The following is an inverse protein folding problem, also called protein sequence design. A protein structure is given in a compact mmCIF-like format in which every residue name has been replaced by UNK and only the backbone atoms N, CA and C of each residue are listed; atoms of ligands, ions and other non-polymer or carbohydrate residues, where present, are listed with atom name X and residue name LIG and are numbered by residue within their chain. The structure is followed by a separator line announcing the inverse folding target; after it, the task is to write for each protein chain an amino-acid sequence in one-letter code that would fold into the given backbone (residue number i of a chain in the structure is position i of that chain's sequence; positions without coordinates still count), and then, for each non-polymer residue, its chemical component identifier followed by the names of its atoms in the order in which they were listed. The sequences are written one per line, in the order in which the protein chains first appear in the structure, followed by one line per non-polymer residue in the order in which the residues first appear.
data_IF_278933537958
#
_entry.id   IF_278933537958
#
_cell.length_a   1.000
_cell.length_b   1.000
_cell.length_c   1.000
_cell.angle_alpha   90.00
_cell.angle_beta   90.00
_cell.angle_gamma   90.00
#
_symmetry.space_group_name_H-M   'P 1'
#
loop_
_entity.id
_entity.type
_entity.pdbx_description
1 polymer ?
#
# COMPACT_ATOMS: atom_id res chain seq x y z
N UNK A 1 -9.90 -14.48 -71.60
CA UNK A 1 -10.01 -13.11 -71.08
C UNK A 1 -11.00 -13.38 -69.47
N UNK A 2 -10.25 -13.59 -68.66
CA UNK A 2 -11.45 -13.99 -67.51
C UNK A 2 -11.05 -13.09 -66.16
N UNK A 3 -11.94 -12.55 -65.91
CA UNK A 3 -11.55 -11.47 -64.95
C UNK A 3 -12.21 -12.35 -63.71
N UNK A 4 -11.46 -12.60 -62.22
CA UNK A 4 -11.26 -12.72 -61.15
C UNK A 4 -12.26 -12.13 -60.16
N UNK A 5 -12.98 -12.65 -59.11
CA UNK A 5 -13.54 -11.71 -58.57
C UNK A 5 -13.18 -11.78 -56.74
N UNK A 6 -13.02 -10.81 -56.48
CA UNK A 6 -12.50 -10.83 -54.87
C UNK A 6 -13.37 -10.68 -54.04
N UNK A 7 -12.70 -11.70 -53.19
CA UNK A 7 -13.57 -11.89 -51.53
C UNK A 7 -12.97 -10.84 -50.49
N UNK A 8 -14.01 -9.69 -50.49
CA UNK A 8 -13.71 -9.76 -49.06
C UNK A 8 -13.97 -10.35 -47.44
N UNK A 9 -13.04 -10.37 -47.01
CA UNK A 9 -13.58 -11.07 -45.83
C UNK A 9 -13.94 -10.36 -44.83
N UNK A 10 -15.24 -10.98 -43.98
CA UNK A 10 -16.31 -10.28 -42.73
C UNK A 10 -15.39 -10.75 -41.99
N UNK A 11 -15.17 -10.19 -40.88
CA UNK A 11 -14.61 -10.53 -39.23
C UNK A 11 -16.01 -10.02 -38.58
N UNK A 12 -16.58 -11.55 -38.17
CA UNK A 12 -17.02 -10.97 -37.23
C UNK A 12 -16.64 -10.60 -35.49
N UNK A 13 -17.61 -9.75 -34.86
CA UNK A 13 -16.62 -9.91 -33.01
C UNK A 13 -17.24 -11.17 -32.54
N UNK A 14 -16.47 -11.26 -31.86
CA UNK A 14 -16.61 -12.50 -30.42
C UNK A 14 -17.53 -12.14 -29.86
N UNK A 15 -18.78 -12.97 -29.57
CA UNK A 15 -19.47 -12.40 -28.10
C UNK A 15 -19.26 -13.39 -26.98
N UNK A 16 -18.66 -12.59 -25.96
CA UNK A 16 -18.11 -14.07 -24.74
C UNK A 16 -19.42 -13.94 -24.23
N UNK A 17 -20.22 -15.12 -23.94
CA UNK A 17 -21.15 -16.12 -23.26
C UNK A 17 -20.37 -15.98 -21.58
N UNK A 18 -20.77 -15.53 -20.85
CA UNK A 18 -20.87 -15.93 -19.41
C UNK A 18 -21.39 -16.70 -19.08
N UNK A 19 -20.60 -17.50 -18.59
CA UNK A 19 -22.15 -19.25 -18.10
C UNK A 19 -22.19 -18.74 -16.74
N UNK A 20 -23.09 -18.35 -15.98
CA UNK A 20 -23.96 -18.21 -14.88
C UNK A 20 -24.09 -19.46 -14.37
N UNK A 21 -23.28 -20.21 -13.00
CA UNK A 21 -23.71 -21.27 -12.53
C UNK A 21 -24.33 -20.80 -11.05
N UNK A 22 -25.69 -21.08 -10.54
CA UNK A 22 -26.33 -21.17 -9.82
C UNK A 22 -26.30 -22.42 -8.51
N UNK A 23 -25.94 -22.03 -7.57
CA UNK A 23 -26.24 -23.23 -6.70
C UNK A 23 -25.99 -22.76 -5.54
N UNK A 24 -26.87 -22.75 -4.19
CA UNK A 24 -27.12 -22.96 -2.84
C UNK A 24 -26.89 -21.55 -2.28
N UNK A 25 -27.91 -21.49 -1.82
CA UNK A 25 -27.65 -20.07 -0.53
C UNK A 25 -27.10 -20.04 0.67
N UNK A 26 -26.25 -19.57 0.77
CA UNK A 26 -25.25 -18.91 1.91
C UNK A 26 -25.60 -17.28 1.94
N UNK A 27 -25.52 -16.54 2.71
CA UNK A 27 -25.82 -15.35 2.98
C UNK A 27 -24.50 -14.62 3.10
N UNK A 28 -23.47 -14.76 2.11
CA UNK A 28 -22.31 -14.20 2.28
C UNK A 28 -22.41 -12.85 1.05
N UNK A 29 -22.21 -11.82 1.55
CA UNK A 29 -21.74 -10.37 1.32
C UNK A 29 -20.69 -11.06 -0.59
N UNK A 30 -21.50 -10.75 -1.67
CA UNK A 30 -20.68 -10.56 -2.73
C UNK A 30 -19.81 -9.66 -2.67
N UNK A 31 -18.63 -10.12 -2.47
CA UNK A 31 -17.37 -9.10 -3.06
C UNK A 31 -17.68 -9.42 -4.54
N UNK A 32 -17.31 -8.19 -5.49
CA UNK A 32 -16.80 -8.19 -6.57
C UNK A 32 -15.18 -8.19 -6.47
N UNK A 33 -14.68 -9.69 -7.35
CA UNK A 33 -13.03 -9.01 -7.21
C UNK A 33 -12.99 -8.00 -8.59
N UNK A 34 -11.73 -7.34 -7.69
CA UNK A 34 -11.08 -6.50 -8.51
C UNK A 34 -10.83 -7.24 -10.22
N UNK A 35 -11.30 -6.06 -10.94
CA UNK A 35 -10.46 -6.75 -12.83
C UNK A 35 -9.17 -6.85 -12.80
N UNK A 36 -8.33 -8.05 -13.16
CA UNK A 36 -7.56 -8.11 -13.78
C UNK A 36 -7.29 -6.83 -14.08
N UNK A 37 -5.65 -6.78 -14.18
CA UNK A 37 -5.31 -5.11 -14.96
C UNK A 37 -5.82 -3.98 -14.50
N UNK A 38 -6.72 -3.92 -13.62
CA UNK A 38 -7.61 -2.66 -13.20
C UNK A 38 -6.55 -1.11 -12.89
N UNK A 39 -5.24 -1.80 -12.71
CA UNK A 39 -4.00 -0.21 -12.37
C UNK A 39 -3.21 0.13 -13.44
N UNK A 40 -3.23 -1.52 -14.18
CA UNK A 40 -2.29 -1.05 -15.23
C UNK A 40 -2.95 -0.75 -16.72
N UNK A 41 -1.68 0.73 -17.00
CA UNK A 41 -2.17 0.86 -18.50
C UNK A 41 -0.76 1.60 -18.73
N UNK A 42 -0.07 1.13 -19.73
CA UNK A 42 1.34 1.15 -19.99
C UNK A 42 2.14 2.67 -20.40
N UNK A 43 1.57 3.82 -20.10
CA UNK A 43 1.91 4.88 -20.56
C UNK A 43 2.09 5.96 -19.49
N UNK A 44 2.84 6.06 -18.83
CA UNK A 44 3.02 6.89 -17.61
C UNK A 44 1.92 7.01 -16.37
N UNK A 45 1.40 6.33 -16.21
CA UNK A 45 0.91 5.43 -15.24
C UNK A 45 1.30 5.28 -14.20
N UNK A 46 1.30 6.06 -12.42
CA UNK A 46 1.61 5.80 -11.56
C UNK A 46 2.34 4.39 -11.23
N UNK A 47 3.15 3.49 -10.50
CA UNK A 47 3.17 2.12 -9.61
C UNK A 47 2.22 2.16 -8.70
N UNK A 48 1.17 1.30 -9.07
CA UNK A 48 0.91 0.86 -7.50
C UNK A 48 1.46 -0.12 -6.51
N UNK A 49 1.73 0.17 -5.17
CA UNK A 49 1.71 0.01 -3.63
C UNK A 49 0.53 -0.22 -3.05
N UNK A 50 0.50 -1.69 -2.65
CA UNK A 50 -0.22 -1.94 -1.17
C UNK A 50 0.34 -1.90 0.14
N UNK A 51 -0.39 -1.61 1.26
CA UNK A 51 0.03 -1.71 2.36
C UNK A 51 -0.01 -3.01 2.65
N UNK A 52 0.59 -3.74 3.14
CA UNK A 52 0.47 -5.18 3.86
C UNK A 52 0.63 -5.36 5.26
N UNK A 53 -0.07 -5.72 6.00
CA UNK A 53 -0.34 -6.06 7.30
C UNK A 53 0.47 -7.74 7.64
N UNK A 54 1.62 -7.71 8.27
CA UNK A 54 2.08 -8.80 8.53
C UNK A 54 1.70 -9.96 9.77
N UNK A 55 0.88 -9.73 10.50
CA UNK A 55 0.91 -10.15 12.00
C UNK A 55 -0.70 -10.80 12.37
N UNK A 56 -0.92 -11.63 11.04
CA UNK A 56 -2.57 -13.02 11.03
C UNK A 56 -1.28 -13.95 11.50
N UNK A 57 -2.03 -14.68 12.38
CA UNK A 57 -1.66 -15.99 13.01
C UNK A 57 -1.06 -16.34 14.21
N UNK A 58 -0.77 -14.95 15.29
CA UNK A 58 -0.41 -14.69 15.93
C UNK A 58 -1.63 -13.90 17.08
N UNK A 59 -0.99 -14.31 18.26
CA UNK A 59 -2.14 -13.85 19.72
C UNK A 59 -2.15 -12.43 19.35
N UNK A 60 -3.52 -11.97 19.67
CA UNK A 60 -4.00 -10.78 20.04
C UNK A 60 -4.72 -9.76 18.69
N UNK A 61 -4.59 -10.60 17.11
CA UNK A 61 -5.06 -10.41 16.24
C UNK A 61 -6.74 -11.57 15.57
N UNK A 62 -6.69 -10.99 14.95
CA UNK A 62 -8.40 -11.72 14.38
C UNK A 62 -8.17 -12.99 13.62
N UNK A 63 -8.85 -13.95 13.43
CA UNK A 63 -8.33 -15.01 12.74
C UNK A 63 -8.84 -14.80 11.33
N UNK A 64 -7.91 -15.07 9.99
CA UNK A 64 -7.90 -14.30 8.73
C UNK A 64 -8.33 -15.52 8.29
N UNK A 65 -7.51 -16.91 8.69
CA UNK A 65 -7.85 -18.09 8.25
C UNK A 65 -6.25 -18.44 7.15
N UNK A 66 -5.41 -17.80 7.91
CA UNK A 66 -4.04 -17.72 7.20
C UNK A 66 -2.98 -16.98 8.44
N UNK A 67 -2.04 -17.78 8.55
CA UNK A 67 -0.71 -17.04 8.95
C UNK A 67 0.45 -16.19 8.06
N UNK A 68 0.54 -14.64 8.28
CA UNK A 68 1.37 -13.92 7.82
C UNK A 68 2.91 -14.73 8.20
N UNK A 69 3.09 -15.88 8.15
CA UNK A 69 4.42 -16.56 8.26
C UNK A 69 4.19 -18.09 7.66
N UNK A 70 2.82 -18.12 6.68
CA UNK A 70 3.03 -19.51 5.84
C UNK A 70 3.00 -19.12 4.33
N UNK A 71 4.27 -19.77 3.90
CA UNK A 71 5.01 -19.35 2.45
C UNK A 71 4.14 -19.72 1.58
N UNK A 72 2.89 -20.45 1.51
CA UNK A 72 2.36 -20.93 0.32
C UNK A 72 0.91 -20.08 0.58
N UNK A 73 0.76 -19.59 1.08
CA UNK A 73 -0.51 -18.03 1.46
C UNK A 73 0.19 -16.87 0.74
N UNK A 74 1.77 -16.64 1.71
CA UNK A 74 2.35 -15.59 0.86
C UNK A 74 2.61 -15.78 -0.69
N UNK A 75 2.89 -16.81 -1.37
CA UNK A 75 3.17 -16.64 -2.90
C UNK A 75 1.76 -16.31 -3.25
N UNK A 76 0.74 -17.14 -2.98
CA UNK A 76 -0.58 -17.02 -3.51
C UNK A 76 -1.39 -15.11 -3.86
N UNK A 77 -0.97 -14.95 -2.45
CA UNK A 77 -0.93 -13.46 -1.86
C UNK A 77 -0.02 -12.15 -3.18
N UNK A 78 0.93 -12.71 -3.49
CA UNK A 78 1.68 -11.88 -4.07
C UNK A 78 0.99 -12.09 -5.60
N UNK A 79 0.63 -13.40 -6.12
CA UNK A 79 0.12 -13.75 -7.67
C UNK A 79 -0.82 -12.84 -7.73
N UNK A 80 -1.92 -12.89 -6.83
CA UNK A 80 -3.19 -11.89 -6.98
C UNK A 80 -2.84 -10.60 -6.86
N UNK A 81 -1.91 -10.38 -6.55
CA UNK A 81 -1.67 -8.34 -5.89
C UNK A 81 -0.94 -8.39 -7.54
N UNK A 82 0.16 -8.82 -8.25
CA UNK A 82 0.30 -9.01 -9.65
C UNK A 82 -0.73 -8.72 -10.78
N UNK A 83 -1.79 -10.15 -10.62
CA UNK A 83 -2.97 -9.83 -11.06
C UNK A 83 -3.53 -8.70 -11.18
N UNK A 84 -3.69 -8.23 -10.63
CA UNK A 84 -4.33 -6.59 -9.91
C UNK A 84 -3.92 -5.54 -10.79
N UNK A 85 -2.02 -5.81 -11.44
CA UNK A 85 -1.16 -4.59 -10.98
C UNK A 85 -0.84 -4.07 -10.70
N UNK A 86 -0.54 -4.96 -8.73
CA UNK A 86 0.14 -4.09 -8.07
C UNK A 86 1.34 -4.44 -7.87
N UNK A 87 2.05 -3.57 -7.83
CA UNK A 87 4.16 -3.93 -8.16
C UNK A 87 4.31 -3.84 -6.49
N UNK A 88 4.10 -3.98 -5.43
CA UNK A 88 4.75 -3.86 -4.67
C UNK A 88 4.05 -3.97 -3.13
N UNK A 89 4.21 -4.76 -2.35
CA UNK A 89 3.54 -4.38 -1.01
C UNK A 89 4.80 -3.51 0.05
N UNK A 90 4.10 -2.76 0.51
CA UNK A 90 4.63 -1.92 1.68
C UNK A 90 4.15 -2.33 3.00
N UNK A 91 5.47 -3.25 3.66
CA UNK A 91 4.87 -4.03 4.70
C UNK A 91 5.25 -3.14 5.93
N UNK A 92 4.27 -3.04 6.66
CA UNK A 92 4.36 -2.81 8.37
C UNK A 92 4.97 -3.79 8.98
N UNK A 93 6.63 -3.18 9.37
CA UNK A 93 7.61 -3.62 10.33
C UNK A 93 7.78 -2.64 11.56
N UNK A 94 7.62 -3.40 12.42
CA UNK A 94 7.81 -2.62 14.12
C UNK A 94 9.33 -2.84 14.67
N UNK A 95 10.20 -3.17 13.69
CA UNK A 95 11.30 -3.11 14.72
C UNK A 95 11.99 -4.89 14.52
N UNK A 96 13.19 -5.07 14.91
CA UNK A 96 13.88 -6.35 14.85
C UNK A 96 13.40 -7.22 16.39
N UNK A 97 12.76 -6.44 17.35
CA UNK A 97 12.19 -6.98 18.44
C UNK A 97 10.83 -7.61 18.42
N UNK A 98 10.21 -7.14 17.15
CA UNK A 98 9.03 -7.53 17.12
C UNK A 98 8.79 -8.67 16.29
N UNK A 99 9.37 -10.40 16.56
CA UNK A 99 10.02 -11.51 16.19
C UNK A 99 9.34 -12.06 15.00
N UNK A 100 7.85 -11.69 15.53
CA UNK A 100 7.04 -12.28 14.20
C UNK A 100 6.60 -11.78 12.79
N UNK A 101 6.52 -10.09 13.00
CA UNK A 101 6.42 -9.37 11.72
C UNK A 101 7.98 -9.53 11.58
N UNK A 102 8.61 -9.59 12.24
CA UNK A 102 10.14 -9.65 11.26
C UNK A 102 10.57 -10.59 10.73
N UNK A 103 9.91 -11.96 10.93
CA UNK A 103 10.20 -13.14 10.52
C UNK A 103 9.05 -13.24 9.03
N UNK A 104 8.18 -12.75 9.59
CA UNK A 104 6.88 -12.94 7.96
C UNK A 104 7.55 -11.54 7.45
N UNK A 105 8.73 -10.46 7.57
CA UNK A 105 8.95 -9.26 6.64
C UNK A 105 9.59 -10.17 5.81
N UNK A 106 10.69 -11.24 6.79
CA UNK A 106 11.71 -12.01 5.82
C UNK A 106 11.46 -12.96 5.17
N UNK A 107 10.07 -13.84 5.19
CA UNK A 107 9.79 -14.46 4.30
C UNK A 107 9.03 -13.85 3.48
N UNK A 108 8.25 -12.73 3.43
CA UNK A 108 7.68 -12.04 2.25
C UNK A 108 8.75 -11.67 0.98
N UNK A 109 9.77 -11.10 1.36
CA UNK A 109 11.13 -10.46 0.57
C UNK A 109 11.53 -11.66 0.09
N UNK A 110 11.88 -12.57 0.43
CA UNK A 110 12.24 -13.93 0.14
C UNK A 110 11.18 -14.36 -1.34
N UNK A 111 9.61 -14.46 -0.52
CA UNK A 111 8.57 -14.53 -2.12
C UNK A 111 8.65 -13.91 -2.94
N UNK A 112 8.81 -12.09 -2.75
CA UNK A 112 8.33 -11.49 -3.61
C UNK A 112 9.88 -11.87 -4.40
N UNK A 113 11.00 -12.37 -4.04
CA UNK A 113 12.31 -12.27 -4.75
C UNK A 113 11.75 -13.33 -6.28
N UNK A 114 11.47 -14.44 -5.44
CA UNK A 114 11.31 -15.72 -6.07
C UNK A 114 10.23 -15.54 -7.13
N UNK A 115 9.46 -14.35 -6.75
CA UNK A 115 7.94 -14.25 -8.31
C UNK A 115 8.08 -12.68 -8.75
N UNK A 116 9.20 -12.47 -8.82
CA UNK A 116 9.29 -11.22 -8.89
C UNK A 116 8.59 -10.44 -9.17
N UNK A 117 8.55 -9.37 -7.50
CA UNK A 117 7.64 -8.59 -7.44
C UNK A 117 8.43 -7.93 -5.87
N UNK A 118 8.03 -6.72 -5.84
CA UNK A 118 8.55 -5.96 -4.51
C UNK A 118 8.14 -5.72 -3.44
N UNK A 119 8.90 -5.43 -2.33
CA UNK A 119 8.90 -5.19 -1.38
C UNK A 119 9.00 -3.63 -0.56
N UNK A 120 8.81 -3.22 0.06
CA UNK A 120 9.49 -2.04 1.20
C UNK A 120 8.52 -2.45 2.56
N UNK A 121 10.09 -1.63 3.13
CA UNK A 121 9.15 -1.30 4.83
C UNK A 121 8.22 -0.27 4.82
N UNK A 122 7.89 -0.26 6.31
CA UNK A 122 6.75 0.94 6.39
C UNK A 122 7.44 0.45 7.87
N UNK A 123 8.63 1.35 8.46
CA UNK A 123 8.32 1.01 10.08
C UNK A 123 7.69 1.50 10.34
N UNK A 124 6.77 1.32 11.10
CA UNK A 124 5.51 1.84 12.33
C UNK A 124 6.19 1.75 13.67
N UNK A 125 6.27 2.89 14.15
CA UNK A 125 6.88 3.54 14.87
C UNK A 125 6.66 2.37 16.42
N UNK A 126 7.29 1.68 17.41
CA UNK A 126 7.08 1.40 18.43
C UNK A 126 6.76 1.92 19.91
N UNK A 127 5.75 1.78 20.81
CA UNK A 127 5.74 3.05 21.68
C UNK A 127 6.72 2.62 22.65
N UNK A 128 7.71 3.38 21.65
CA UNK A 128 9.47 3.25 23.10
C UNK A 128 9.14 4.46 24.14
N UNK A 129 9.96 4.37 24.88
CA UNK A 129 10.24 5.42 26.19
C UNK A 129 10.75 6.59 25.15
N UNK A 130 10.17 7.91 25.31
CA UNK A 130 10.73 8.96 24.69
C UNK A 130 12.11 9.43 24.70
N UNK A 131 12.82 8.82 26.03
CA UNK A 131 13.85 9.26 25.94
C UNK A 131 14.79 8.38 24.89
N UNK A 132 14.69 6.82 24.39
CA UNK A 132 15.32 6.53 23.73
C UNK A 132 14.87 5.97 22.15
N UNK A 133 13.40 6.98 21.99
CA UNK A 133 12.80 6.31 20.61
C UNK A 133 14.10 6.74 19.44
N UNK A 134 14.59 7.67 19.21
CA UNK A 134 15.31 8.15 18.49
C UNK A 134 16.13 7.05 18.20
N UNK A 135 17.34 7.01 18.88
CA UNK A 135 18.23 6.15 19.42
C UNK A 135 17.22 4.21 18.52
N UNK A 136 16.57 4.05 18.89
CA UNK A 136 15.91 2.63 18.97
C UNK A 136 15.21 2.52 17.31
N UNK A 137 15.32 3.75 16.99
CA UNK A 137 14.48 3.90 15.26
C UNK A 137 15.98 4.13 14.63
N UNK A 138 16.80 4.55 15.03
CA UNK A 138 18.08 4.54 14.30
C UNK A 138 18.61 2.78 14.01
N UNK A 139 18.53 2.44 15.41
CA UNK A 139 18.72 0.76 15.69
C UNK A 139 18.23 -0.19 14.51
N UNK A 140 17.05 0.17 14.49
CA UNK A 140 15.57 -0.46 13.80
C UNK A 140 16.07 -0.98 12.55
N UNK A 141 16.11 0.62 11.67
CA UNK A 141 16.76 1.43 10.63
C UNK A 141 18.18 0.88 10.19
N UNK A 142 19.24 0.87 10.95
CA UNK A 142 20.38 0.09 10.77
C UNK A 142 20.32 -1.49 10.78
N UNK A 143 19.67 -2.60 11.58
CA UNK A 143 19.17 -3.68 11.37
C UNK A 143 18.57 -4.26 10.06
N UNK A 144 17.15 -3.35 9.57
CA UNK A 144 17.00 -3.12 8.25
C UNK A 144 17.67 -3.05 6.62
N UNK A 145 18.52 -2.30 7.19
CA UNK A 145 19.67 -1.79 6.34
C UNK A 145 21.00 -3.02 6.32
N UNK A 146 20.81 -3.58 7.20
CA UNK A 146 21.96 -4.92 7.67
C UNK A 146 21.55 -5.99 6.72
N UNK A 147 20.23 -5.93 7.22
CA UNK A 147 19.69 -7.66 6.41
C UNK A 147 18.86 -7.75 5.83
N UNK A 148 17.76 -6.29 5.00
CA UNK A 148 17.07 -6.44 3.98
C UNK A 148 17.00 -4.92 2.62
N UNK A 149 17.95 -4.08 3.17
CA UNK A 149 18.04 -3.02 2.20
C UNK A 149 19.57 -3.03 1.55
N UNK A 150 20.13 -3.24 2.39
CA UNK A 150 21.70 -2.70 2.43
C UNK A 150 22.41 -3.53 1.05
N UNK A 151 23.80 -3.35 0.64
CA UNK A 151 24.64 -3.90 -0.23
C UNK A 151 25.28 -5.58 -0.11
N UNK A 152 24.57 -6.00 1.43
CA UNK A 152 24.89 -7.05 2.58
C UNK A 152 24.36 -7.31 2.95
N UNK A 153 23.27 -7.52 2.52
CA UNK A 153 21.87 -7.76 3.20
C UNK A 153 21.73 -9.20 2.71
N UNK A 154 21.54 -9.97 4.07
CA UNK A 154 21.05 -11.80 4.05
C UNK A 154 20.03 -12.04 3.45
N UNK A 155 18.68 -11.32 2.82
CA UNK A 155 17.67 -11.46 2.29
C UNK A 155 17.76 -11.16 1.16
N UNK A 156 16.94 -11.74 -0.25
CA UNK A 156 17.23 -10.97 -1.52
C UNK A 156 17.04 -9.58 -1.91
N UNK A 157 18.19 -8.53 -1.98
CA UNK A 157 17.63 -6.89 -1.83
C UNK A 157 17.08 -7.16 -2.91
N UNK A 158 17.65 -7.85 -4.22
CA UNK A 158 16.92 -7.34 -5.68
C UNK A 158 15.20 -7.50 -6.16
N UNK A 159 14.37 -8.33 -4.65
CA UNK A 159 13.10 -7.60 -4.32
C UNK A 159 13.04 -6.67 -3.39
N UNK A 160 13.53 -5.75 -2.94
CA UNK A 160 13.41 -4.30 -2.79
C UNK A 160 13.38 -3.44 -3.56
N UNK A 161 11.79 -2.59 -2.82
CA UNK A 161 11.72 -1.26 -3.56
C UNK A 161 12.78 -0.14 -3.86
N UNK A 162 12.86 0.01 -5.25
CA UNK A 162 13.70 1.45 -5.58
C UNK A 162 13.39 2.57 -6.22
N UNK A 163 13.59 3.68 -5.51
CA UNK A 163 13.26 4.81 -7.28
C UNK A 163 14.77 5.62 -6.85
N UNK A 164 14.87 6.30 -8.01
CA UNK A 164 15.69 6.35 -8.75
C UNK A 164 17.33 6.12 -7.66
N UNK A 165 17.52 4.23 -8.11
CA UNK A 165 18.67 4.06 -7.23
C UNK A 165 18.60 3.97 -6.05
N UNK A 166 18.10 4.30 -5.32
CA UNK A 166 17.42 4.40 -3.86
C UNK A 166 16.74 3.76 -3.34
N UNK A 167 17.01 2.91 -2.12
CA UNK A 167 15.63 2.25 -1.45
C UNK A 167 14.33 3.31 -1.03
N UNK A 168 13.27 2.34 -0.92
CA UNK A 168 12.48 3.70 -0.27
C UNK A 168 12.06 2.55 1.00
N UNK A 169 11.84 3.54 2.32
CA UNK A 169 11.40 2.91 3.45
C UNK A 169 10.23 4.10 3.67
N UNK A 170 9.01 4.07 3.74
CA UNK A 170 7.88 4.46 4.63
C UNK A 170 7.84 4.40 6.10
N UNK A 171 7.83 5.76 6.38
CA UNK A 171 7.22 5.70 8.14
C UNK A 171 6.37 5.97 8.22
N UNK A 172 5.75 5.38 9.20
CA UNK A 172 4.27 5.48 10.23
C UNK A 172 4.76 5.70 11.31
N UNK A 173 4.37 7.23 12.11
CA UNK A 173 4.80 7.81 13.16
C UNK A 173 3.45 7.41 14.58
N UNK A 174 3.85 6.97 15.65
CA UNK A 174 3.80 6.99 16.79
C UNK A 174 3.79 7.76 17.88
N UNK A 175 5.05 8.15 17.93
CA UNK A 175 5.51 8.05 19.47
C UNK A 175 5.66 10.10 19.26
N UNK A 176 6.15 10.83 18.19
CA UNK A 176 5.87 11.81 18.18
C UNK A 176 7.41 12.70 18.55
N UNK A 177 8.23 12.07 19.25
CA UNK A 177 9.70 12.39 20.02
C UNK A 177 10.41 12.12 19.52
N UNK A 178 10.64 11.49 18.20
CA UNK A 178 11.53 11.31 17.60
C UNK A 178 12.59 12.28 17.11
N UNK A 179 13.31 12.56 17.12
CA UNK A 179 14.77 13.78 16.29
C UNK A 179 14.92 12.88 15.17
N UNK A 180 14.18 13.25 14.09
CA UNK A 180 14.21 12.72 12.94
C UNK A 180 15.49 13.46 11.53
N UNK A 181 15.84 14.68 12.29
CA UNK A 181 17.15 15.24 11.79
C UNK A 181 18.62 14.60 12.09
N UNK A 182 18.30 13.24 13.12
CA UNK A 182 19.60 12.62 14.30
C UNK A 182 19.46 10.94 13.01
N UNK A 183 18.01 11.30 13.11
CA UNK A 183 17.69 9.73 11.92
C UNK A 183 18.34 10.06 10.47
N UNK A 184 17.74 11.05 9.92
CA UNK A 184 18.32 11.41 8.68
C UNK A 184 19.67 11.49 8.30
N UNK A 185 20.28 12.20 9.51
CA UNK A 185 21.81 11.91 9.70
C UNK A 185 22.87 10.99 9.91
N UNK A 186 21.99 10.00 10.35
CA UNK A 186 22.26 8.31 10.62
C UNK A 186 21.96 7.67 9.35
N UNK A 187 21.09 7.82 8.71
CA UNK A 187 20.93 7.33 7.29
C UNK A 187 21.96 7.80 6.49
N UNK A 188 21.82 8.59 6.26
CA UNK A 188 22.90 9.03 4.93
C UNK A 188 23.97 9.25 5.17
N UNK A 189 24.81 8.44 5.88
CA UNK A 189 25.96 7.97 6.29
C UNK A 189 26.02 6.17 5.64
N UNK A 190 25.15 5.63 5.31
CA UNK A 190 24.89 4.39 4.71
C UNK A 190 25.90 4.50 3.40
N UNK A 191 26.05 3.51 2.74
CA UNK A 191 26.50 3.28 1.53
C UNK A 191 25.48 3.65 0.43
N UNK A 192 24.46 3.26 0.14
CA UNK A 192 23.02 3.49 -0.31
C UNK A 192 21.89 4.52 0.62
N UNK A 193 22.15 5.45 0.79
CA UNK A 193 20.92 6.11 1.60
C UNK A 193 19.76 5.84 0.99
N UNK A 194 18.39 5.62 1.96
CA UNK A 194 17.33 5.01 1.56
C UNK A 194 16.56 6.59 1.29
N UNK A 195 15.67 6.64 0.86
CA UNK A 195 14.65 7.63 0.43
C UNK A 195 13.78 7.49 1.48
N UNK A 196 13.31 8.20 2.42
CA UNK A 196 12.69 8.14 3.93
C UNK A 196 11.08 9.00 3.35
N UNK A 197 10.23 8.11 3.10
CA UNK A 197 8.44 9.18 3.17
C UNK A 197 8.13 9.08 4.30
N UNK A 198 7.61 10.15 4.87
CA UNK A 198 6.64 10.15 6.12
C UNK A 198 4.90 10.34 5.89
N UNK A 199 4.63 9.62 7.13
CA UNK A 199 3.13 9.75 6.96
C UNK A 199 2.44 10.74 6.84
N UNK A 200 1.35 11.36 6.16
CA UNK A 200 1.03 12.55 5.54
C UNK A 200 2.02 13.61 5.83
N UNK A 201 1.27 14.97 5.31
CA UNK A 201 2.33 16.21 5.37
C UNK A 201 2.02 17.02 6.31
N UNK A 202 4.26 16.99 6.81
CA UNK A 202 4.49 17.63 8.32
C UNK A 202 5.63 18.73 7.69
N UNK A 203 4.95 20.07 7.56
CA UNK A 203 6.13 21.07 7.45
C UNK A 203 7.18 21.23 8.38
N UNK A 204 6.98 21.04 9.42
CA UNK A 204 8.63 20.75 10.43
C UNK A 204 9.42 19.90 9.81
N UNK A 205 9.05 18.68 9.37
CA UNK A 205 9.71 17.64 9.12
C UNK A 205 10.18 17.73 7.51
N UNK A 206 9.83 18.69 6.37
CA UNK A 206 10.01 18.61 5.12
C UNK A 206 11.57 18.88 4.72
N UNK A 207 12.23 18.92 5.93
CA UNK A 207 13.72 18.74 4.90
C UNK A 207 14.65 17.13 5.71
N UNK A 208 13.71 16.90 6.59
CA UNK A 208 14.39 15.57 6.87
C UNK A 208 13.77 14.16 6.24
N UNK A 209 12.84 14.51 5.10
CA UNK A 209 12.12 13.46 4.52
C UNK A 209 12.30 13.77 2.94
N UNK A 210 12.19 13.07 2.15
CA UNK A 210 12.17 12.64 0.67
C UNK A 210 11.05 13.05 0.08
N UNK A 211 10.04 12.46 0.80
CA UNK A 211 8.23 12.61 0.32
C UNK A 211 7.40 12.59 1.34
N UNK A 212 5.78 12.65 0.98
CA UNK A 212 5.08 12.12 1.82
C UNK A 212 4.17 11.14 1.57
N UNK A 213 3.11 10.41 2.18
CA UNK A 213 2.20 9.63 2.14
C UNK A 213 1.19 9.93 2.31
N UNK A 214 -0.20 9.62 1.55
CA UNK A 214 -1.63 9.92 2.13
C UNK A 214 -1.83 8.71 3.06
N UNK A 215 -2.32 8.71 4.02
CA UNK A 215 -2.97 7.62 4.59
C UNK A 215 -4.61 7.92 5.21
N UNK A 216 -5.24 6.46 5.55
CA UNK A 216 -6.57 7.11 5.70
C UNK A 216 -6.41 8.05 7.11
N UNK A 217 -7.33 8.81 7.49
CA UNK A 217 -6.73 9.83 8.61
C UNK A 217 -8.24 9.97 9.01
N UNK A 218 -8.75 9.09 10.14
CA UNK A 218 -10.05 8.69 10.93
C UNK A 218 -10.35 10.51 11.66
N UNK A 219 -11.38 11.04 11.40
CA UNK A 219 -11.64 12.04 12.02
C UNK A 219 -10.86 13.66 12.13
N UNK A 220 -10.13 13.52 11.03
CA UNK A 220 -9.84 14.81 10.78
C UNK A 220 -10.27 15.47 9.13
N UNK A 221 -9.96 15.73 8.82
CA UNK A 221 -10.51 16.76 7.56
C UNK A 221 -10.74 15.96 6.59
N UNK A 222 -12.22 16.63 6.71
CA UNK A 222 -13.09 16.21 5.86
C UNK A 222 -14.28 14.92 5.84
N UNK A 223 -13.08 14.07 6.94
CA UNK A 223 -13.99 12.56 7.62
C UNK A 223 -14.94 13.21 8.56
N UNK A 224 -16.01 12.59 8.50
CA UNK A 224 -17.58 12.22 9.29
C UNK A 224 -17.49 11.57 10.42
N UNK A 225 -17.41 11.83 11.59
CA UNK A 225 -17.61 10.52 12.69
C UNK A 225 -18.82 9.04 12.58
N UNK A 226 -19.50 9.63 11.85
CA UNK A 226 -20.81 8.93 11.35
C UNK A 226 -20.32 8.12 9.98
N UNK A 227 -19.25 8.07 9.18
CA UNK A 227 -18.94 7.88 8.32
C UNK A 227 -19.49 8.17 6.56
N UNK A 228 -19.86 9.21 6.90
CA UNK A 228 -20.68 9.58 5.86
C UNK A 228 -19.95 10.33 4.51
N UNK A 229 -18.36 10.65 5.13
CA UNK A 229 -17.73 10.97 4.34
C UNK A 229 -16.68 10.08 3.78
N UNK A 230 -16.02 10.02 2.79
CA UNK A 230 -14.50 9.27 2.34
C UNK A 230 -13.46 9.80 2.41
N UNK A 231 -13.04 10.99 3.10
CA UNK A 231 -12.15 11.60 2.92
C UNK A 231 -11.41 12.35 1.86
N UNK A 232 -12.44 12.86 0.85
CA UNK A 232 -11.99 13.46 -0.04
C UNK A 232 -11.80 15.15 -0.04
N UNK A 233 -11.87 15.27 0.84
CA UNK A 233 -11.36 17.16 1.61
C UNK A 233 -9.74 16.93 1.81
N UNK A 234 -9.35 15.79 2.68
CA UNK A 234 -8.60 14.84 3.10
C UNK A 234 -7.32 15.38 1.62
N UNK A 235 -8.07 14.01 1.06
CA UNK A 235 -7.10 14.03 -0.14
C UNK A 235 -6.81 14.94 -1.26
N UNK A 236 -8.04 15.66 -1.05
CA UNK A 236 -7.81 16.94 -2.02
C UNK A 236 -7.02 17.89 -1.59
N UNK A 237 -7.38 18.53 -0.34
CA UNK A 237 -5.70 18.85 0.21
C UNK A 237 -4.48 18.87 0.20
N UNK A 238 -4.11 16.96 0.41
CA UNK A 238 -3.25 16.65 0.22
C UNK A 238 -2.07 16.58 -1.16
N UNK A 239 -3.09 16.70 -2.05
CA UNK A 239 -2.91 16.36 -3.49
C UNK A 239 -2.27 17.99 -3.89
N UNK A 240 -2.94 18.81 -3.42
CA UNK A 240 -2.54 20.09 -3.83
C UNK A 240 -1.59 20.92 -3.31
N UNK A 241 -1.18 20.77 -2.22
CA UNK A 241 -0.05 21.17 -1.13
C UNK A 241 1.31 20.46 -1.68
N UNK A 242 0.86 18.88 -2.06
CA UNK A 242 2.26 18.53 -2.90
C UNK A 242 2.47 19.17 -3.87
N UNK A 243 2.11 19.51 -4.80
CA UNK A 243 1.90 19.93 -6.30
C UNK A 243 2.24 21.90 -5.92
N UNK A 244 1.75 22.20 -4.83
CA UNK A 244 2.26 23.81 -4.89
C UNK A 244 3.45 24.12 -3.84
N UNK A 245 3.41 23.33 -2.88
CA UNK A 245 4.25 23.40 -1.53
C UNK A 245 5.89 22.40 -1.63
N UNK A 246 5.16 21.64 -1.77
CA UNK A 246 6.49 20.16 -2.41
C UNK A 246 6.84 20.35 -3.82
N UNK A 247 6.83 20.62 -4.79
CA UNK A 247 7.18 20.42 -6.28
C UNK A 247 8.23 18.78 -6.07
N UNK A 248 8.86 19.13 -5.35
CA UNK A 248 10.13 18.21 -5.35
C UNK A 248 10.37 17.05 -4.73
N UNK A 249 9.30 16.99 -3.97
CA UNK A 249 8.76 15.55 -3.05
C UNK A 249 8.55 14.76 -3.54
N UNK A 250 8.30 13.34 -3.06
CA UNK A 250 8.05 12.24 -3.83
C UNK A 250 6.56 12.37 -3.00
N UNK A 251 5.03 12.71 -3.70
CA UNK A 251 3.89 12.39 -3.22
C UNK A 251 3.63 11.13 -3.55
N UNK A 252 3.05 10.18 -2.60
CA UNK A 252 2.95 8.74 -2.82
C UNK A 252 1.07 9.39 -2.33
N UNK A 253 0.42 9.40 -3.70
CA UNK A 253 -1.13 9.05 -3.08
C UNK A 253 -1.57 7.44 -2.48
N UNK A 254 -3.24 8.10 -1.90
CA UNK A 254 -3.51 7.38 -1.25
C UNK A 254 -4.98 6.53 -1.70
N UNK A 255 -5.35 5.19 -1.78
CA UNK A 255 -6.83 4.54 -2.35
C UNK A 255 -7.17 4.25 -1.41
N UNK A 256 -8.48 3.90 -0.65
CA UNK A 256 -9.06 2.89 0.04
C UNK A 256 -10.38 2.82 -0.01
N UNK A 257 -11.07 1.57 0.03
CA UNK A 257 -12.52 1.06 0.00
C UNK A 257 -13.13 1.75 0.71
N UNK A 258 -12.79 2.26 2.30
CA UNK A 258 -13.79 2.34 2.97
C UNK A 258 -12.92 1.99 4.48
N UNK A 259 -13.33 2.35 5.26
CA UNK A 259 -12.43 1.82 7.20
C UNK A 259 -13.77 1.66 8.19
N UNK A 260 -13.16 0.58 8.59
CA UNK A 260 -14.24 0.57 10.05
C UNK A 260 -13.09 -0.58 10.95
N UNK A 261 -12.99 0.23 11.76
CA UNK A 261 -12.19 -0.36 12.59
C UNK A 261 -12.85 -0.90 13.97
N UNK A 262 -14.30 -1.49 14.12
CA UNK A 262 -14.45 -2.13 15.14
C UNK A 262 -13.86 -3.69 15.69
N UNK A 263 -13.24 -3.87 14.85
CA UNK A 263 -12.84 -5.13 14.95
C UNK A 263 -11.26 -5.58 15.75
N UNK A 264 -10.54 -4.58 15.43
CA UNK A 264 -9.33 -3.87 16.03
C UNK A 264 -9.29 -3.78 17.38
N UNK A 265 -8.23 -3.90 18.13
CA UNK A 265 -7.95 -4.43 19.61
C UNK A 265 -7.74 -2.53 20.05
N UNK A 266 -7.35 -1.75 19.15
CA UNK A 266 -6.93 -0.37 19.13
C UNK A 266 -8.23 0.11 19.01
N UNK A 267 -9.69 -0.10 18.54
CA UNK A 267 -10.84 0.12 18.20
C UNK A 267 -11.51 1.90 18.75
N UNK A 268 -11.58 2.71 17.73
CA UNK A 268 -12.17 4.04 18.45
C UNK A 268 -13.68 3.81 17.84
N UNK A 269 -14.33 2.89 17.33
CA UNK A 269 -15.88 3.04 16.49
C UNK A 269 -15.51 3.70 15.53
N UNK A 270 -14.56 4.15 14.63
CA UNK A 270 -14.21 4.78 13.85
C UNK A 270 -14.89 4.29 12.48
N UNK A 271 -15.78 4.75 11.56
CA UNK A 271 -16.49 4.42 10.60
C UNK A 271 -16.18 5.29 9.18
N UNK A 272 -15.46 4.88 8.13
CA UNK A 272 -16.25 5.61 7.05
C UNK A 272 -16.76 4.47 5.62
N UNK A 273 -17.94 5.09 5.42
CA UNK A 273 -18.84 4.15 4.34
C UNK A 273 -18.26 3.99 2.98
N UNK A 274 -18.48 2.39 3.01
CA UNK A 274 -17.50 1.80 1.58
C UNK A 274 -17.83 2.39 0.50
N UNK A 275 -19.62 2.67 0.67
CA UNK A 275 -20.35 2.95 -0.78
C UNK A 275 -21.05 1.80 -1.97
N UNK A 276 -20.67 0.52 -1.56
CA UNK A 276 -20.65 -0.26 -2.49
C UNK A 276 -19.43 -0.55 -3.38
N UNK A 277 -18.49 0.04 -3.11
CA UNK A 277 -17.04 0.36 -3.44
C UNK A 277 -17.31 1.72 -3.70
N UNK A 278 -18.02 2.63 -3.90
CA UNK A 278 -18.22 3.54 -4.74
C UNK A 278 -16.60 4.60 -3.99
N UNK A 279 -16.27 4.49 -2.65
CA UNK A 279 -15.37 5.08 -1.96
C UNK A 279 -14.07 4.81 -2.52
N UNK A 280 -13.46 3.50 -2.93
CA UNK A 280 -12.36 2.97 -3.50
C UNK A 280 -12.08 3.78 -5.04
N UNK A 281 -13.36 3.97 -5.37
CA UNK A 281 -13.60 4.27 -7.06
C UNK A 281 -13.55 6.03 -7.05
N UNK A 282 -13.49 6.91 -6.17
CA UNK A 282 -14.05 8.23 -5.82
C UNK A 282 -12.55 8.59 -5.48
N UNK A 283 -11.74 7.67 -4.64
CA UNK A 283 -10.53 8.19 -4.31
C UNK A 283 -9.44 7.99 -5.57
N UNK A 284 -9.87 7.11 -6.21
CA UNK A 284 -9.00 6.70 -7.45
C UNK A 284 -8.86 7.75 -8.33
N UNK A 285 -10.21 8.29 -8.46
CA UNK A 285 -10.94 9.15 -9.56
C UNK A 285 -10.18 10.69 -8.88
N UNK A 286 -9.78 10.83 -8.15
CA UNK A 286 -9.42 12.10 -7.50
C UNK A 286 -7.84 12.02 -7.53
N UNK A 287 -7.46 11.30 -7.31
CA UNK A 287 -5.74 11.29 -7.67
C UNK A 287 -5.79 11.20 -8.88
N UNK A 288 -6.72 10.74 -9.94
CA UNK A 288 -6.52 10.79 -11.73
C UNK A 288 -6.81 12.70 -12.19
N UNK A 289 -7.57 13.32 -10.86
CA UNK A 289 -7.60 14.87 -11.10
C UNK A 289 -5.96 15.49 -11.07
N UNK A 290 -5.69 15.33 -9.98
CA UNK A 290 -4.54 15.73 -9.71
C UNK A 290 -3.11 15.23 -10.59
N UNK A 291 -3.02 14.29 -10.83
CA UNK A 291 -2.02 13.23 -11.36
C UNK A 291 -2.49 12.94 -12.47
N UNK A 292 -1.54 13.17 -13.59
CA UNK A 292 -1.82 12.99 -15.27
C UNK A 292 -0.42 13.10 -15.84
N UNK A 293 -0.71 12.74 -17.12
CA UNK A 293 0.93 13.14 -17.89
C UNK A 293 1.10 14.50 -17.80
N UNK A 294 0.40 15.45 -17.72
CA UNK A 294 1.08 17.01 -17.31
C UNK A 294 1.80 17.00 -16.05
N UNK A 295 0.88 16.20 -14.94
CA UNK A 295 2.11 15.93 -13.53
C UNK A 295 1.93 14.40 -13.20
N UNK A 296 3.01 13.84 -13.65
CA UNK A 296 3.47 12.36 -13.40
C UNK A 296 3.57 12.26 -11.78
N UNK A 297 2.88 11.63 -11.04
CA UNK A 297 3.62 10.84 -9.95
C UNK A 297 3.91 9.51 -9.73
N UNK A 298 5.19 9.66 -9.36
CA UNK A 298 5.68 7.89 -9.52
C UNK A 298 4.74 6.62 -8.55
N UNK A 299 4.14 6.82 -7.72
CA UNK A 299 3.29 6.22 -6.53
C UNK A 299 1.86 6.26 -6.10
N UNK A 300 1.02 5.31 -6.37
CA UNK A 300 0.03 5.51 -5.75
C UNK A 300 -0.25 3.93 -4.55
N UNK A 301 -0.82 4.50 -3.61
CA UNK A 301 -0.71 3.29 -2.42
C UNK A 301 -2.21 3.01 -2.32
N UNK A 302 -2.55 1.48 -2.53
CA UNK A 302 -3.77 1.29 -1.67
C UNK A 302 -3.64 1.26 -0.25
N UNK A 303 -4.28 1.28 0.43
CA UNK A 303 -5.03 1.10 2.15
C UNK A 303 -5.92 0.39 2.19
N UNK A 304 -5.80 -1.20 2.78
CA UNK A 304 -4.47 -1.92 2.45
C UNK A 304 -4.85 -3.26 2.30
N UNK A 305 -3.66 -4.42 1.61
CA UNK A 305 -3.67 -5.30 0.93
C UNK A 305 -5.01 -5.82 2.08
N UNK A 306 -4.37 -6.73 3.26
CA UNK A 306 -5.04 -7.81 4.10
C UNK A 306 -5.82 -6.48 5.35
N UNK A 307 -5.61 -5.48 5.82
CA UNK A 307 -5.63 -5.38 6.99
C UNK A 307 -7.82 -5.31 7.33
N UNK A 308 -7.92 -6.50 7.40
CA UNK A 308 -9.28 -6.88 8.13
C UNK A 308 -9.79 -6.01 9.65
N UNK A 309 -8.81 -5.81 10.46
CA UNK A 309 -8.84 -5.60 11.96
C UNK A 309 -9.66 -3.51 11.33
N UNK A 310 -8.69 -3.13 10.61
CA UNK A 310 -9.44 -1.24 10.18
C UNK A 310 -10.33 -1.51 9.03
N UNK A 311 -10.98 -2.81 8.29
CA UNK A 311 -11.98 -2.92 7.20
C UNK A 311 -11.13 -2.44 5.88
N UNK A 312 -10.06 -2.06 5.87
CA UNK A 312 -9.42 -1.67 4.84
C UNK A 312 -9.23 -2.67 3.72
N UNK A 313 -9.39 -4.14 3.85
CA UNK A 313 -8.63 -4.95 2.85
C UNK A 313 -9.26 -5.01 1.60
N UNK A 314 -8.25 -5.52 0.54
CA UNK A 314 -9.13 -5.41 -0.89
C UNK A 314 -8.83 -6.99 -1.39
N UNK A 315 -7.93 -7.48 -0.39
CA UNK A 315 -7.49 -9.32 -0.98
C UNK A 315 -8.65 -9.59 -1.38
N UNK A 316 -9.37 -9.50 -0.81
CA UNK A 316 -10.71 -10.42 -0.78
C UNK A 316 -11.93 -9.54 -2.21
N UNK A 317 -11.72 -8.44 -2.20
CA UNK A 317 -11.95 -7.75 -3.41
C UNK A 317 -13.00 -6.52 -2.43
N UNK A 318 -12.91 -5.61 -2.63
CA UNK A 318 -14.15 -4.71 -2.49
C UNK A 318 -15.29 -4.70 -2.06
N UNK A 319 -16.25 -3.98 -0.90
CA UNK A 319 -17.38 -4.53 -0.52
C UNK A 319 -18.43 -3.84 -1.19
N UNK A 320 -18.83 -4.61 -2.34
CA UNK A 320 -20.09 -3.98 -2.89
C UNK A 320 -21.40 -4.46 -2.18
N UNK A 321 -22.34 -3.46 -3.24
CA UNK A 321 -23.99 -3.78 -2.57
C UNK A 321 -24.60 -4.72 -3.82
N UNK A 322 -25.44 -5.23 -3.55
CA UNK A 322 -26.34 -6.40 -4.50
C UNK A 322 -27.09 -5.35 -5.08
#
# INVERSE_FOLDING_TARGET
MFVSPNLRRLTLPATILALLCITGCHANSVRSTLPANSFVDGNGEPTILAAYMPWFGQPGHINVGYSSQDRVELEKQVDQAKQLGIAAFVVNWYGQRHTFEDKAYTLMQQVAADKDFKVAIMYDEDDSDPASETDDIISDLQYAYDHYIGPKAVVPRDAYLTYQDRPMVFIFPKGGNADWGRVRQAVNGWETPPLLIYEHIHPDLANDFDGFYAWVNPGKQGWQPNGSNWGEQYLDNFYKTMITDYPNKIAVGGAWPGFNDTKASWSRDRKMDYRCGRTFLDTMRLFRRYYNQQHPLPFLMIETWNDYEEGTAIERGVPTCK
#
